data_IF_674304617748
#
_entry.id   IF_674304617748
#
_cell.length_a   1.000
_cell.length_b   1.000
_cell.length_c   1.000
_cell.angle_alpha   90.00
_cell.angle_beta   90.00
_cell.angle_gamma   90.00
#
_symmetry.space_group_name_H-M   'P 1'
#
loop_
_entity.id
_entity.type
_entity.pdbx_description
1 polymer ?
#
# COMPACT_ATOMS: atom_id res chain seq x y z
N UNK A 1 4.86 -12.35 3.43
CA UNK A 1 6.47 -12.73 3.46
C UNK A 1 7.06 -11.96 4.62
N UNK A 2 8.03 -12.56 5.40
CA UNK A 2 8.79 -12.25 6.79
C UNK A 2 9.17 -10.74 6.00
N UNK A 3 9.14 -9.66 6.85
CA UNK A 3 9.67 -8.56 6.17
C UNK A 3 10.83 -8.37 7.06
N UNK A 4 12.15 -8.02 6.30
CA UNK A 4 13.41 -7.42 6.94
C UNK A 4 13.52 -6.43 7.85
N UNK A 5 13.80 -6.51 8.75
CA UNK A 5 14.05 -4.78 9.65
C UNK A 5 14.60 -4.24 9.07
N UNK A 6 15.32 -3.76 8.31
CA UNK A 6 15.74 -2.13 7.22
C UNK A 6 14.20 -1.77 6.20
N UNK A 7 13.01 -2.98 6.37
CA UNK A 7 12.50 -2.83 5.44
C UNK A 7 10.66 -2.53 6.28
N UNK A 8 11.04 -2.68 7.81
CA UNK A 8 9.54 -2.75 8.98
C UNK A 8 9.43 -0.96 8.73
N UNK A 9 8.09 -0.77 8.12
CA UNK A 9 7.61 0.67 8.64
C UNK A 9 6.50 0.45 9.31
N UNK A 10 6.48 -0.12 10.18
CA UNK A 10 5.43 -0.06 11.44
C UNK A 10 5.12 0.99 11.73
N UNK A 11 4.07 1.65 12.33
CA UNK A 11 3.86 2.73 13.05
C UNK A 11 4.26 3.84 12.20
N UNK A 12 4.66 3.45 10.42
CA UNK A 12 4.71 5.32 9.99
C UNK A 12 3.87 5.51 8.83
N UNK A 13 3.29 6.44 8.69
CA UNK A 13 2.85 6.44 7.36
C UNK A 13 3.58 6.84 5.97
N UNK A 14 3.28 6.35 4.81
CA UNK A 14 3.48 6.83 3.41
C UNK A 14 2.83 6.98 2.34
N UNK A 15 3.26 8.37 2.27
CA UNK A 15 1.89 8.50 1.53
C UNK A 15 2.62 8.20 -0.54
N UNK A 16 1.47 8.10 -0.64
CA UNK A 16 1.65 7.42 -2.35
C UNK A 16 0.65 8.06 -3.51
N UNK A 17 1.41 8.84 -4.23
CA UNK A 17 1.03 10.08 -5.18
C UNK A 17 0.83 9.25 -6.36
N UNK A 18 -0.09 8.64 -7.03
CA UNK A 18 -0.09 8.17 -8.51
C UNK A 18 -1.29 9.25 -9.62
N UNK A 19 -0.40 9.54 -10.93
CA UNK A 19 -0.94 9.82 -12.44
C UNK A 19 -1.56 8.63 -12.81
N UNK A 20 -1.35 7.51 -12.30
CA UNK A 20 -2.14 6.18 -13.00
C UNK A 20 -1.40 5.38 -12.92
N UNK A 21 -0.96 4.37 -14.07
CA UNK A 21 -0.28 2.85 -14.38
C UNK A 21 -0.60 1.82 -14.37
N UNK A 22 -0.16 1.04 -14.19
CA UNK A 22 -0.09 -0.65 -13.49
C UNK A 22 0.58 -0.73 -12.22
N UNK A 23 1.75 0.47 -11.70
CA UNK A 23 2.59 -0.50 -10.68
C UNK A 23 1.80 0.54 -9.42
N UNK A 24 1.26 1.49 -9.32
CA UNK A 24 0.59 2.29 -8.19
C UNK A 24 0.13 1.29 -7.17
N UNK A 25 -0.67 0.52 -7.34
CA UNK A 25 -1.28 -0.63 -6.92
C UNK A 25 -0.52 -1.49 -5.71
N UNK A 26 0.76 -2.34 -7.06
CA UNK A 26 1.67 -2.89 -6.25
C UNK A 26 2.45 -2.69 -5.33
N UNK A 27 2.68 -0.98 -5.39
CA UNK A 27 3.40 0.29 -4.77
C UNK A 27 2.98 0.12 -2.96
N UNK A 28 1.42 0.87 -3.35
CA UNK A 28 0.58 0.44 -2.27
C UNK A 28 0.61 -0.56 -1.60
N UNK A 29 0.12 -1.82 -2.04
CA UNK A 29 0.29 -2.91 -1.28
C UNK A 29 1.96 -3.36 -0.60
N UNK A 30 3.15 -3.14 -1.25
CA UNK A 30 4.42 -3.51 -1.03
C UNK A 30 4.73 -2.70 0.58
N UNK A 31 3.84 -1.46 0.80
CA UNK A 31 3.93 -0.27 1.80
C UNK A 31 2.81 -0.80 2.97
N UNK A 32 1.82 -1.50 2.43
CA UNK A 32 0.93 -1.80 3.57
C UNK A 32 1.44 -3.24 4.42
N UNK A 33 1.90 -4.01 3.37
CA UNK A 33 3.17 -5.16 3.78
C UNK A 33 4.06 -5.28 4.42
N UNK A 34 4.20 -4.53 4.80
CA UNK A 34 5.83 -3.31 5.32
C UNK A 34 5.55 -2.75 6.80
N UNK A 35 4.15 -2.81 6.89
CA UNK A 35 3.31 -2.70 8.27
C UNK A 35 2.99 -0.73 8.29
N UNK A 36 3.12 0.05 7.32
CA UNK A 36 3.11 1.62 6.83
C UNK A 36 1.22 1.90 6.66
N UNK A 37 1.06 2.61 7.27
CA UNK A 37 0.12 3.29 6.96
C UNK A 37 -0.30 4.14 5.95
N UNK A 38 -1.26 3.42 4.60
CA UNK A 38 -0.89 4.37 3.00
C UNK A 38 -1.76 5.77 2.98
N UNK A 39 -1.44 6.73 2.76
CA UNK A 39 -2.02 7.88 1.96
C UNK A 39 -2.26 7.99 0.67
N UNK A 40 -3.03 7.45 0.19
CA UNK A 40 -2.80 7.51 -1.20
C UNK A 40 -3.86 8.31 -2.11
N UNK A 41 -3.12 9.77 -2.98
CA UNK A 41 -3.43 10.93 -3.43
C UNK A 41 -3.19 10.48 -5.22
N UNK A 42 -4.49 10.55 -5.50
CA UNK A 42 -4.47 10.01 -6.93
C UNK A 42 -5.61 11.39 -8.08
N UNK A 43 -5.43 11.71 -8.96
CA UNK A 43 -6.08 12.80 -9.91
C UNK A 43 -7.23 12.38 -9.90
N UNK A 44 -7.74 11.22 -10.12
CA UNK A 44 -9.08 11.30 -10.16
C UNK A 44 -9.39 9.49 -9.16
N UNK A 45 -11.07 9.52 -9.22
CA UNK A 45 -11.62 8.50 -7.87
C UNK A 45 -11.32 7.05 -8.82
N UNK A 46 -11.16 7.21 -9.86
CA UNK A 46 -10.93 5.64 -10.30
C UNK A 46 -9.52 5.08 -10.33
N UNK A 47 -8.44 6.44 -10.69
CA UNK A 47 -7.38 5.77 -9.97
C UNK A 47 -6.92 5.56 -8.02
N UNK A 48 -7.21 6.30 -7.73
CA UNK A 48 -7.79 5.80 -6.51
C UNK A 48 -8.41 4.44 -6.17
N UNK A 49 -9.22 4.21 -6.43
CA UNK A 49 -9.76 2.65 -6.41
C UNK A 49 -8.98 1.61 -6.76
N UNK A 50 -7.90 1.67 -8.08
CA UNK A 50 -7.03 1.12 -8.57
C UNK A 50 -6.30 0.42 -7.02
N UNK A 51 -6.01 1.44 -6.07
CA UNK A 51 -4.76 1.49 -5.72
C UNK A 51 -5.66 0.79 -4.34
N UNK A 52 -6.87 1.53 -3.51
CA UNK A 52 -7.23 1.21 -2.24
C UNK A 52 -7.37 -0.40 -2.06
N UNK A 53 -8.17 -0.73 -2.90
CA UNK A 53 -8.29 -2.95 -2.38
C UNK A 53 -7.23 -3.67 -2.11
N UNK A 54 -6.12 -3.08 -2.25
CA UNK A 54 -4.64 -4.04 -2.31
C UNK A 54 -4.17 -2.75 -1.53
N UNK A 55 -4.62 -2.15 -0.24
CA UNK A 55 -3.85 -1.06 0.78
C UNK A 55 -4.23 -1.90 2.17
N UNK A 56 -5.76 -2.75 1.83
CA UNK A 56 -6.46 -3.50 3.15
C UNK A 56 -5.49 -4.23 3.55
N UNK A 57 -5.53 -4.41 4.92
CA UNK A 57 -4.81 -5.49 5.82
C UNK A 57 -5.52 -6.64 5.18
N UNK A 58 -4.81 -7.62 4.53
CA UNK A 58 -4.84 -9.28 4.77
C UNK A 58 -4.93 -9.66 6.42
N UNK A 59 -6.03 -10.30 6.09
CA UNK A 59 -6.47 -10.80 7.94
C UNK A 59 -5.42 -12.02 7.81
N UNK A 60 -4.32 -11.70 9.16
CA UNK A 60 -3.28 -12.81 9.53
C UNK A 60 -4.04 -14.06 9.85
N UNK A 61 -4.74 -14.56 8.51
CA UNK A 61 -5.33 -16.23 9.72
C UNK A 61 -5.55 -17.15 7.90
N UNK A 62 -4.43 -17.05 7.12
CA UNK A 62 -4.19 -17.92 6.02
C UNK A 62 -2.89 -18.36 5.20
N UNK A 63 -2.19 -17.83 6.14
CA UNK A 63 -0.68 -18.32 5.90
C UNK A 63 -0.44 -19.38 7.08
#
# INVERSE_FOLDING_TARGET
MPVLSEFDLTGKIAMLSTSGGTEAPFLGQALAEAGASVFAVARTQELLDSVLPRCLPVPTALC
#
